data_IF_753168447014
#
_entry.id   IF_753168447014
#
_cell.length_a   1.000
_cell.length_b   1.000
_cell.length_c   1.000
_cell.angle_alpha   90.00
_cell.angle_beta   90.00
_cell.angle_gamma   90.00
#
_symmetry.space_group_name_H-M   'P 1'
#
loop_
_entity.id
_entity.type
_entity.pdbx_description
1 polymer ?
#
# COMPACT_ATOMS: atom_id res chain seq x y z
N UNK A 1 -10.24 -24.87 -41.05
CA UNK A 1 -10.65 -24.74 -39.69
C UNK A 1 -9.52 -24.66 -38.42
N UNK A 2 -9.65 -22.92 -38.46
CA UNK A 2 -8.57 -21.82 -37.12
C UNK A 2 -8.79 -21.94 -36.52
N UNK A 3 -7.91 -22.79 -35.18
CA UNK A 3 -7.66 -22.96 -34.22
C UNK A 3 -6.86 -21.20 -33.55
N UNK A 4 -8.33 -20.73 -33.02
CA UNK A 4 -7.69 -19.51 -32.27
C UNK A 4 -6.86 -19.80 -30.98
N UNK A 5 -5.96 -20.20 -30.51
CA UNK A 5 -5.40 -20.50 -29.68
C UNK A 5 -5.95 -18.95 -28.95
N UNK A 6 -6.64 -19.02 -27.74
CA UNK A 6 -6.71 -17.48 -26.79
C UNK A 6 -5.27 -17.85 -26.17
N UNK A 7 -4.15 -17.58 -25.86
CA UNK A 7 -3.02 -16.90 -24.95
C UNK A 7 -3.76 -16.20 -23.92
N UNK A 8 -4.13 -17.16 -23.14
CA UNK A 8 -4.24 -16.25 -21.83
C UNK A 8 -3.04 -15.61 -20.94
N UNK A 9 -2.55 -14.89 -21.16
CA UNK A 9 -1.53 -13.82 -20.72
C UNK A 9 -1.76 -13.96 -18.88
N UNK A 10 -1.83 -14.88 -18.23
CA UNK A 10 -1.89 -14.40 -16.68
C UNK A 10 -0.75 -13.25 -16.51
N UNK A 11 -1.75 -12.44 -15.82
CA UNK A 11 -0.29 -11.20 -15.44
C UNK A 11 0.75 -11.43 -14.73
N UNK A 12 1.40 -11.23 -14.73
CA UNK A 12 2.78 -11.46 -14.16
C UNK A 12 3.02 -10.76 -12.69
N UNK A 13 3.59 -11.25 -11.62
CA UNK A 13 4.02 -10.44 -10.35
C UNK A 13 5.04 -9.41 -10.54
N UNK A 14 4.26 -8.10 -10.20
CA UNK A 14 6.03 -7.08 -10.03
C UNK A 14 6.51 -7.94 -8.55
N UNK A 15 7.70 -7.99 -8.90
CA UNK A 15 8.66 -7.95 -7.87
C UNK A 15 9.67 -7.06 -7.52
N UNK A 16 9.81 -6.56 -6.63
CA UNK A 16 10.86 -5.82 -6.15
C UNK A 16 10.27 -3.98 -6.55
N UNK A 17 11.16 -3.11 -6.54
CA UNK A 17 10.53 -1.69 -6.55
C UNK A 17 9.47 -1.60 -8.01
N UNK A 18 8.56 -0.69 -7.40
CA UNK A 18 7.40 -0.66 -8.45
C UNK A 18 7.09 1.02 -8.44
N UNK A 19 7.14 1.33 -9.71
CA UNK A 19 6.90 2.73 -10.09
C UNK A 19 4.89 2.38 -10.00
N UNK A 20 4.34 3.34 -9.40
CA UNK A 20 3.03 3.96 -9.44
C UNK A 20 2.39 3.72 -10.59
N UNK A 21 2.62 3.94 -11.82
CA UNK A 21 2.29 4.36 -13.25
C UNK A 21 2.40 2.66 -13.61
N UNK A 22 3.41 1.95 -13.14
CA UNK A 22 3.02 0.37 -13.53
C UNK A 22 1.71 -0.29 -12.94
N UNK A 23 1.49 -0.04 -11.95
CA UNK A 23 0.08 -0.33 -11.41
C UNK A 23 -1.49 0.08 -11.94
N UNK A 24 -1.15 1.50 -12.97
CA UNK A 24 -1.84 2.30 -13.50
C UNK A 24 -1.88 1.47 -15.34
N UNK A 25 -1.23 0.57 -15.82
CA UNK A 25 -1.47 -0.42 -16.87
C UNK A 25 -1.91 -1.03 -16.56
N UNK A 26 -2.30 -1.83 -17.50
CA UNK A 26 -2.91 -3.18 -17.92
C UNK A 26 -1.32 -4.56 -17.30
N UNK A 27 -1.83 -5.50 -17.13
CA UNK A 27 -2.71 -6.38 -16.40
C UNK A 27 -3.15 -5.80 -14.83
N UNK A 28 -2.70 -4.58 -14.27
CA UNK A 28 -3.25 -4.19 -12.88
C UNK A 28 -4.49 -3.12 -13.21
N UNK A 29 -4.12 -2.22 -13.96
CA UNK A 29 -5.29 -0.89 -14.30
C UNK A 29 -6.69 -1.00 -13.84
N UNK A 30 -6.87 -2.31 -13.95
CA UNK A 30 -8.57 -2.56 -13.96
C UNK A 30 -8.57 -2.40 -12.44
N UNK A 31 -8.28 -2.99 -11.78
CA UNK A 31 -8.73 -3.04 -9.77
C UNK A 31 -8.00 -2.28 -9.45
N UNK A 32 -6.87 -1.11 -10.02
CA UNK A 32 -6.27 -0.26 -9.55
C UNK A 32 -7.27 1.12 -9.99
N UNK A 33 -7.20 1.04 -11.09
CA UNK A 33 -8.45 2.35 -11.01
C UNK A 33 -9.87 2.25 -10.51
N UNK A 34 -10.47 0.91 -10.52
CA UNK A 34 -11.62 0.73 -9.74
C UNK A 34 -11.76 1.15 -8.14
N UNK A 35 -10.98 0.52 -7.27
CA UNK A 35 -10.39 0.98 -6.01
C UNK A 35 -10.35 2.30 -5.88
N UNK A 36 -9.37 2.73 -6.57
CA UNK A 36 -8.86 4.27 -6.33
C UNK A 36 -10.22 5.35 -6.31
N UNK A 37 -10.75 4.83 -7.22
CA UNK A 37 -11.77 5.79 -7.80
C UNK A 37 -13.17 5.34 -6.74
N UNK A 38 -13.57 4.29 -6.16
CA UNK A 38 -14.49 4.05 -5.45
C UNK A 38 -14.09 4.41 -3.81
N UNK A 39 -12.77 4.53 -3.22
CA UNK A 39 -12.60 4.84 -2.11
C UNK A 39 -12.81 6.48 -1.74
N UNK A 40 -13.19 6.45 -0.98
CA UNK A 40 -13.98 8.64 -0.89
C UNK A 40 -13.58 8.50 0.74
N UNK A 41 -12.58 8.83 1.49
CA UNK A 41 -12.10 9.01 2.66
C UNK A 41 -12.60 10.02 3.29
N UNK A 42 -12.98 10.31 4.74
CA UNK A 42 -13.63 10.75 5.54
C UNK A 42 -12.99 12.70 5.31
N UNK A 43 -12.99 13.59 4.46
CA UNK A 43 -12.95 15.10 4.67
C UNK A 43 -12.10 15.35 6.10
N UNK A 44 -12.76 14.95 6.84
CA UNK A 44 -12.30 15.48 8.40
C UNK A 44 -11.30 14.83 8.78
N UNK A 45 -10.93 13.90 8.01
CA UNK A 45 -9.80 12.85 8.50
C UNK A 45 -8.14 13.50 7.67
N UNK A 46 -8.92 13.56 6.23
CA UNK A 46 -7.75 14.16 5.52
C UNK A 46 -7.11 15.57 6.18
N UNK A 47 -8.35 16.19 6.73
CA UNK A 47 -8.07 17.47 7.23
C UNK A 47 -6.95 17.63 8.52
N UNK A 48 -7.03 16.58 9.07
CA UNK A 48 -6.22 16.44 10.30
C UNK A 48 -4.97 15.47 9.83
N UNK A 49 -4.64 14.70 8.72
CA UNK A 49 -3.42 14.52 8.11
C UNK A 49 -2.67 15.26 7.74
N UNK A 50 -3.33 16.22 7.00
CA UNK A 50 -2.48 17.25 6.49
C UNK A 50 -1.46 18.46 7.04
N UNK A 51 -2.58 18.49 8.79
CA UNK A 51 -1.40 18.80 9.69
C UNK A 51 -0.42 17.82 10.29
N UNK A 52 -0.18 16.70 9.74
CA UNK A 52 0.45 16.18 10.83
C UNK A 52 1.78 14.65 10.05
N UNK A 53 1.47 15.29 8.37
CA UNK A 53 2.21 14.23 7.43
C UNK A 53 3.87 14.91 7.33
N UNK A 54 4.29 16.22 8.25
CA UNK A 54 5.81 16.58 8.08
C UNK A 54 6.59 15.53 8.17
N UNK A 55 7.52 15.62 7.77
CA UNK A 55 8.94 14.57 7.62
C UNK A 55 8.69 13.11 7.56
N UNK A 56 7.35 12.90 7.22
CA UNK A 56 6.59 11.36 7.09
C UNK A 56 7.49 11.14 5.73
N UNK A 57 8.15 10.01 5.87
CA UNK A 57 8.17 8.89 4.67
C UNK A 57 7.97 7.58 5.01
N UNK A 58 7.15 6.86 3.98
CA UNK A 58 6.55 5.75 3.68
C UNK A 58 7.23 4.49 2.86
N UNK A 59 6.94 3.30 3.37
CA UNK A 59 7.68 2.28 2.37
C UNK A 59 6.10 1.29 2.46
N UNK A 60 5.77 0.57 1.21
CA UNK A 60 4.38 0.13 1.23
C UNK A 60 4.94 -1.44 0.62
N UNK A 61 5.07 -2.06 1.12
CA UNK A 61 5.34 -4.25 0.83
C UNK A 61 3.84 -4.19 -0.02
N UNK A 62 3.34 -4.92 -0.75
CA UNK A 62 2.17 -5.20 -1.79
C UNK A 62 2.89 -6.44 -2.37
N UNK A 63 1.39 -7.13 -2.55
CA UNK A 63 1.80 -8.54 -3.74
C UNK A 63 0.72 -8.14 -5.06
N UNK A 64 0.84 -7.97 -5.80
CA UNK A 64 0.20 -7.50 -7.62
C UNK A 64 -0.96 -8.46 -7.50
N UNK A 65 -0.48 -10.14 -6.61
CA UNK A 65 -1.57 -10.96 -6.49
C UNK A 65 -2.13 -10.91 -5.66
N UNK A 66 -2.74 -10.82 -4.19
CA UNK A 66 -2.97 -9.92 -3.11
C UNK A 66 -4.09 -9.28 -3.35
N UNK A 67 -5.40 -10.17 -3.05
CA UNK A 67 -6.70 -9.53 -3.13
C UNK A 67 -6.84 -8.26 -1.95
N UNK A 68 -6.04 -8.43 -0.90
CA UNK A 68 -6.33 -7.25 0.32
C UNK A 68 -5.24 -6.06 -0.75
N UNK A 69 -3.78 -6.30 -1.39
CA UNK A 69 -2.84 -5.28 -1.39
C UNK A 69 -3.57 -4.82 -2.37
N UNK A 70 -4.50 -5.30 -3.61
CA UNK A 70 -5.11 -4.68 -4.60
C UNK A 70 -6.45 -4.30 -4.09
N UNK A 71 -6.87 -4.04 -3.27
CA UNK A 71 -7.59 -3.45 -2.29
C UNK A 71 -7.74 -2.12 -1.97
N UNK A 72 -6.48 -2.01 -0.71
CA UNK A 72 -6.07 -1.28 -0.02
C UNK A 72 -4.73 -0.51 -0.39
N UNK A 73 -4.03 -0.50 -1.50
CA UNK A 73 -2.78 0.07 -2.10
C UNK A 73 -3.43 1.28 -3.06
N UNK A 74 -4.64 0.96 -3.79
CA UNK A 74 -5.43 1.67 -4.33
C UNK A 74 -5.69 2.84 -3.24
N UNK A 75 -6.11 3.05 -2.46
CA UNK A 75 -7.41 3.40 -1.39
C UNK A 75 -6.28 4.03 -0.70
N UNK A 76 -5.27 3.42 -0.22
CA UNK A 76 -4.30 4.17 0.66
C UNK A 76 -3.16 5.54 -0.74
N UNK A 77 -3.60 5.21 -2.47
CA UNK A 77 -3.13 6.38 -2.82
C UNK A 77 -3.92 7.40 -3.29
N UNK A 78 -5.55 6.97 -3.07
CA UNK A 78 -6.33 8.05 -2.67
C UNK A 78 -6.07 8.99 -1.76
N UNK A 79 -6.04 8.42 -0.45
CA UNK A 79 -5.93 9.05 0.71
C UNK A 79 -5.11 10.10 0.37
N UNK A 80 -3.63 9.80 0.08
CA UNK A 80 -2.31 10.61 0.12
C UNK A 80 -2.42 11.85 -1.23
N UNK A 81 -3.40 11.53 -2.02
CA UNK A 81 -3.88 12.51 -2.99
C UNK A 81 -4.94 13.19 -2.31
N UNK A 82 -5.93 13.10 -1.86
CA UNK A 82 -6.54 14.12 -1.12
C UNK A 82 -5.95 15.14 0.21
N UNK A 83 -4.72 14.18 0.63
CA UNK A 83 -4.35 15.11 1.64
C UNK A 83 -3.14 15.54 1.11
N UNK A 84 -2.94 15.44 -0.05
CA UNK A 84 -1.43 16.73 -1.25
C UNK A 84 -0.59 16.19 -0.38
N UNK A 85 0.37 14.77 0.19
CA UNK A 85 1.00 14.19 0.66
C UNK A 85 2.59 14.67 -0.01
N UNK A 86 3.44 15.44 1.11
CA UNK A 86 4.53 15.90 0.37
C UNK A 86 5.89 14.72 0.44
N UNK A 87 5.25 13.79 1.24
CA UNK A 87 6.54 12.69 2.13
C UNK A 87 7.25 11.89 0.43
N UNK A 88 8.35 11.44 0.92
CA UNK A 88 8.56 10.28 -0.26
C UNK A 88 8.06 8.67 0.08
N UNK A 89 7.36 7.79 -1.01
CA UNK A 89 6.59 6.72 -0.88
C UNK A 89 7.51 5.88 -1.57
N UNK A 90 7.82 4.90 -1.19
CA UNK A 90 8.55 3.65 -1.68
C UNK A 90 7.64 2.40 -1.76
N UNK A 91 7.20 2.26 -3.31
CA UNK A 91 6.50 0.62 -3.23
C UNK A 91 7.11 -0.47 -3.43
N UNK A 92 7.05 -1.62 -2.79
CA UNK A 92 8.13 -2.65 -3.26
C UNK A 92 6.54 -3.89 -3.55
N UNK A 93 7.23 -4.49 -4.17
CA UNK A 93 6.38 -5.80 -4.94
C UNK A 93 7.32 -7.32 -4.20
N UNK A 94 6.77 -8.37 -3.65
CA UNK A 94 6.66 -8.93 -3.12
C UNK A 94 6.36 -10.41 -3.93
N UNK A 95 6.94 -11.54 -4.00
CA UNK A 95 6.55 -13.01 -4.34
C UNK A 95 5.40 -13.79 -3.29
N UNK A 96 5.10 -14.34 -3.53
CA UNK A 96 3.71 -15.50 -3.11
C UNK A 96 4.36 -15.78 -1.43
N UNK A 97 5.61 -15.85 -1.17
CA UNK A 97 6.57 -16.16 -0.07
C UNK A 97 7.11 -14.98 0.84
N UNK A 98 6.58 -13.45 0.20
CA UNK A 98 6.65 -12.18 0.93
C UNK A 98 7.97 -12.23 0.89
N UNK A 99 8.63 -12.54 0.18
CA UNK A 99 10.11 -12.52 -0.33
C UNK A 99 10.92 -11.20 -1.46
N UNK A 100 11.66 -9.85 -1.61
CA UNK A 100 11.97 -9.67 -2.47
C UNK A 100 13.75 -10.47 -3.04
N UNK A 101 13.87 -9.71 -4.16
CA UNK A 101 15.01 -10.07 -4.62
C UNK A 101 16.23 -9.80 -3.78
N UNK A 102 16.43 -8.73 -3.01
CA UNK A 102 17.33 -7.79 -2.48
C UNK A 102 17.07 -8.03 -0.73
N UNK A 103 16.34 -9.36 -0.56
CA UNK A 103 16.04 -9.21 1.09
C UNK A 103 15.13 -8.42 1.64
N UNK A 104 14.83 -7.44 1.27
CA UNK A 104 14.34 -5.93 2.42
C UNK A 104 12.96 -6.44 3.07
N UNK A 105 12.07 -7.26 2.37
CA UNK A 105 11.31 -7.84 3.16
C UNK A 105 11.27 -8.28 4.03
N UNK A 106 12.37 -9.34 4.19
CA UNK A 106 12.61 -10.19 5.29
C UNK A 106 13.80 -8.88 6.56
N UNK A 107 14.38 -8.26 6.19
CA UNK A 107 14.93 -7.27 6.61
C UNK A 107 13.96 -6.27 7.30
N UNK A 108 12.32 -6.04 7.08
CA UNK A 108 11.08 -5.58 7.37
C UNK A 108 10.29 -6.38 7.92
N UNK A 109 10.35 -7.86 8.31
CA UNK A 109 9.82 -8.51 9.01
C UNK A 109 8.43 -8.86 8.54
N UNK A 110 8.78 -8.88 6.87
CA UNK A 110 7.13 -8.74 6.19
C UNK A 110 6.71 -9.86 6.48
N UNK A 111 5.19 -10.29 7.08
CA UNK A 111 4.80 -11.56 7.07
C UNK A 111 3.20 -11.92 6.60
N UNK A 112 2.66 -10.48 6.51
CA UNK A 112 1.27 -10.01 5.50
C UNK A 112 1.48 -9.15 4.37
N UNK A 113 0.90 -9.21 3.83
CA UNK A 113 0.51 -7.81 2.61
C UNK A 113 -0.63 -7.21 2.14
N UNK A 114 -0.86 -6.14 1.85
CA UNK A 114 -0.25 -5.13 2.27
C UNK A 114 0.35 -4.83 3.85
N UNK A 115 1.50 -3.96 3.42
CA UNK A 115 2.44 -3.84 4.80
C UNK A 115 2.48 -2.40 4.62
N UNK A 116 2.11 -1.27 5.05
CA UNK A 116 2.31 0.01 5.26
C UNK A 116 3.49 0.57 6.17
N UNK A 117 4.46 0.85 6.04
CA UNK A 117 5.17 1.17 7.12
C UNK A 117 5.93 2.50 7.21
N UNK A 118 5.36 3.61 8.46
CA UNK A 118 6.17 4.96 8.33
C UNK A 118 7.19 5.63 8.96
N UNK A 119 7.75 6.19 8.71
CA UNK A 119 9.25 6.29 9.46
C UNK A 119 8.89 8.20 9.48
N UNK A 120 9.63 8.34 10.64
CA UNK A 120 10.11 9.50 11.01
C UNK A 120 11.16 10.11 11.16
N UNK A 121 11.99 11.23 10.74
CA UNK A 121 13.80 11.40 10.73
C UNK A 121 14.09 9.72 10.63
N UNK A 122 14.13 8.80 9.86
CA UNK A 122 14.56 7.91 9.38
C UNK A 122 14.42 6.67 10.03
N UNK A 123 13.42 6.75 11.41
CA UNK A 123 12.93 5.46 12.57
C UNK A 123 11.66 5.22 11.99
N UNK A 124 11.13 3.80 12.16
CA UNK A 124 10.18 3.79 11.91
C UNK A 124 9.26 4.01 13.44
N UNK A 125 8.00 4.49 13.06
CA UNK A 125 7.12 4.99 14.14
C UNK A 125 5.98 4.14 14.42
N UNK A 126 5.41 3.51 13.44
CA UNK A 126 4.22 2.13 13.38
C UNK A 126 4.03 1.87 11.76
N UNK A 127 2.99 0.58 11.70
CA UNK A 127 3.14 0.20 10.47
C UNK A 127 1.54 -0.43 10.19
N UNK A 128 0.90 -0.07 9.33
CA UNK A 128 -0.51 -0.90 9.30
C UNK A 128 -0.21 -2.74 8.11
N UNK A 129 -0.96 -3.71 9.16
CA UNK A 129 -0.23 -4.77 8.32
C UNK A 129 -1.36 -5.48 8.07
N UNK A 130 -1.54 -6.01 6.71
CA UNK A 130 -2.49 -6.57 6.00
C UNK A 130 -3.61 -5.57 5.62
N UNK A 131 -4.40 -5.15 6.81
CA UNK A 131 -6.00 -4.79 6.56
C UNK A 131 -5.94 -3.67 7.95
N UNK A 132 -6.89 -2.62 7.63
CA UNK A 132 -6.95 -1.38 9.26
C UNK A 132 -7.70 -2.06 9.68
N UNK A 133 -7.39 -1.71 11.18
CA UNK A 133 -8.27 -1.87 12.58
C UNK A 133 -9.95 -1.12 12.52
N UNK A 134 -9.39 0.16 12.22
CA UNK A 134 -10.74 0.79 11.51
C UNK A 134 -10.78 1.41 10.12
N UNK A 135 -10.79 2.56 9.71
CA UNK A 135 -10.88 2.82 8.58
C UNK A 135 -9.25 3.36 7.99
N UNK A 136 -8.50 2.83 6.68
CA UNK A 136 -7.33 3.36 6.64
C UNK A 136 -7.12 4.55 6.67
N UNK A 137 -7.49 5.53 6.88
CA UNK A 137 -7.31 6.90 7.19
C UNK A 137 -6.91 7.42 8.30
N UNK A 138 -7.72 6.81 9.06
CA UNK A 138 -8.15 6.98 10.50
C UNK A 138 -7.06 5.93 11.11
N UNK A 139 -6.42 5.28 10.83
CA UNK A 139 -5.17 4.08 11.47
C UNK A 139 -4.38 5.44 11.18
N UNK A 140 -4.26 5.82 9.69
CA UNK A 140 -3.11 6.26 9.07
C UNK A 140 -2.90 7.67 10.31
N UNK A 141 -4.10 8.18 10.78
CA UNK A 141 -4.28 9.19 11.61
C UNK A 141 -3.64 8.84 12.79
N UNK A 142 -3.88 8.08 13.49
CA UNK A 142 -3.28 7.43 15.00
C UNK A 142 -1.69 7.35 14.77
N UNK A 143 -1.58 6.55 13.70
CA UNK A 143 -0.24 6.69 13.53
C UNK A 143 1.12 8.06 13.48
N UNK A 144 0.47 8.65 12.57
CA UNK A 144 1.37 10.14 12.70
C UNK A 144 0.76 11.24 13.70
N UNK A 145 0.15 11.01 14.27
CA UNK A 145 -0.46 11.69 15.49
C UNK A 145 0.15 10.75 16.77
N UNK A 146 0.92 9.96 16.69
CA UNK A 146 1.83 9.32 17.69
C UNK A 146 0.57 8.51 18.86
N UNK A 147 -0.28 8.29 18.58
CA UNK A 147 -1.52 7.92 19.41
C UNK A 147 -1.05 6.67 19.13
N UNK A 148 -1.57 5.46 20.79
CA UNK A 148 -1.15 4.30 21.06
C UNK A 148 -1.99 3.43 19.86
N UNK A 149 -1.64 2.72 18.52
CA UNK A 149 -2.04 2.29 17.50
C UNK A 149 -1.08 0.68 17.52
N UNK A 150 -2.14 -0.15 17.39
CA UNK A 150 -1.97 -1.25 17.51
C UNK A 150 -2.11 -2.07 16.04
N UNK A 151 -1.88 -2.43 14.87
CA UNK A 151 -2.17 -3.40 14.13
C UNK A 151 -2.76 -4.75 14.55
N UNK A 152 -3.35 -5.11 13.68
CA UNK A 152 -4.15 -6.30 13.49
C UNK A 152 -3.70 -7.85 14.05
N UNK A 153 -2.28 -7.44 13.73
CA UNK A 153 -1.38 -9.33 14.25
C UNK A 153 -0.33 -8.78 15.73
N UNK A 154 -0.90 -7.42 15.80
CA UNK A 154 0.10 -7.22 17.68
C UNK A 154 -0.72 -7.40 18.55
N UNK A 155 -0.23 -8.38 19.34
CA UNK A 155 -0.93 -9.03 20.68
C UNK A 155 -1.01 -8.13 22.31
#
# INVERSE_FOLDING_TARGET
MLILCMHTTYAQDIIGPIALEDLKKEPHAEWFTTEYENYAPFDKTITQLDAVQEDVAIVVFMGTWCSDSQMYVPAFFRILDEMEFLGEVQLIGVDKDKKTPTGSATENDITNVPTFIFYRDGKEINRIVESPVAFLEDDILAILSGADYKHTYEN
#
